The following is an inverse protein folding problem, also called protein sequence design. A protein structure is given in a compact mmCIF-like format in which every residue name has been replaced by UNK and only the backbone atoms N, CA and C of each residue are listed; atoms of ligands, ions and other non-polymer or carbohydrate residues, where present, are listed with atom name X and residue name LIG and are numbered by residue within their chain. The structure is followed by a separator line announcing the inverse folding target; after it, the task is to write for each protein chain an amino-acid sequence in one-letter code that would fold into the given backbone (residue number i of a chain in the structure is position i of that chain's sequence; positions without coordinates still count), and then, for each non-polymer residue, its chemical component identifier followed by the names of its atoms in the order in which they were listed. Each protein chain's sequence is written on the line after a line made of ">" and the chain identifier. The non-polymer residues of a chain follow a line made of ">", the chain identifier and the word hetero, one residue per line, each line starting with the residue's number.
data_IF_547649610102
#
_entry.id   IF_547649610102
#
_cell.length_a   1.000
_cell.length_b   1.000
_cell.length_c   1.000
_cell.angle_alpha   90.00
_cell.angle_beta   90.00
_cell.angle_gamma   90.00
#
_symmetry.space_group_name_H-M   'P 1'
#
loop_
_entity.id
_entity.type
_entity.pdbx_description
1 polymer ?
#
# COMPACT_ATOMS: atom_id res chain seq x y z
N UNK A 1 -8.94 -14.09 13.29
CA UNK A 1 -10.25 -14.76 13.18
C UNK A 1 -10.16 -15.61 12.09
N UNK A 2 -10.14 -17.12 12.55
CA UNK A 2 -10.08 -17.47 10.68
C UNK A 2 -11.22 -18.42 11.13
N UNK A 3 -12.40 -18.23 10.53
CA UNK A 3 -13.36 -19.11 10.58
C UNK A 3 -13.16 -19.90 9.56
N UNK A 4 -12.74 -20.35 9.06
CA UNK A 4 -12.50 -21.17 7.33
C UNK A 4 -11.53 -22.22 8.25
N UNK A 5 -10.79 -21.84 8.86
CA UNK A 5 -9.66 -23.18 9.25
C UNK A 5 -8.33 -22.91 8.88
N UNK A 6 -6.74 -23.23 9.38
CA UNK A 6 -6.01 -22.55 9.18
C UNK A 6 -5.66 -22.97 7.54
N UNK A 7 -5.88 -22.13 6.39
CA UNK A 7 -5.32 -21.70 5.30
C UNK A 7 -5.05 -22.99 4.56
N UNK A 8 -6.46 -23.85 4.43
CA UNK A 8 -6.60 -25.05 3.51
C UNK A 8 -5.55 -25.57 3.00
N UNK A 9 -4.99 -25.64 1.52
CA UNK A 9 -3.93 -26.29 0.84
C UNK A 9 -2.90 -25.20 0.81
N UNK A 10 -2.83 -23.94 1.11
CA UNK A 10 -2.20 -22.52 0.94
C UNK A 10 -1.13 -22.92 2.53
N UNK A 11 0.22 -22.84 2.42
CA UNK A 11 1.29 -22.76 3.73
C UNK A 11 0.96 -21.57 4.83
N UNK A 12 0.73 -21.65 6.29
CA UNK A 12 0.28 -20.29 6.77
C UNK A 12 1.36 -19.21 6.94
N UNK A 13 2.94 -19.73 6.68
CA UNK A 13 3.49 -18.72 6.65
C UNK A 13 3.90 -17.90 5.48
N UNK A 14 3.11 -18.35 4.56
CA UNK A 14 3.02 -17.73 3.10
C UNK A 14 1.40 -16.42 3.50
N UNK A 15 0.81 -17.41 3.82
CA UNK A 15 -0.61 -16.68 3.97
C UNK A 15 -0.21 -15.68 5.14
N UNK A 16 0.43 -15.63 6.21
CA UNK A 16 1.07 -14.19 7.28
C UNK A 16 1.93 -13.48 6.46
N UNK A 17 2.80 -14.18 5.56
CA UNK A 17 3.45 -13.15 4.73
C UNK A 17 3.25 -11.77 3.52
N UNK A 18 1.99 -12.48 3.25
CA UNK A 18 1.26 -12.16 2.13
C UNK A 18 0.48 -11.00 2.60
N UNK A 19 -0.03 -11.44 4.20
CA UNK A 19 -0.98 -10.37 4.38
C UNK A 19 -0.09 -9.23 5.36
N UNK A 20 0.71 -9.61 5.56
CA UNK A 20 2.06 -8.31 6.27
C UNK A 20 2.26 -7.47 4.36
N UNK A 21 2.79 -8.00 3.66
CA UNK A 21 2.58 -7.21 2.78
C UNK A 21 1.99 -6.45 1.91
N UNK A 22 0.72 -7.39 1.83
CA UNK A 22 -0.79 -6.84 1.27
C UNK A 22 -1.08 -5.35 2.53
N UNK A 23 -0.95 -5.32 3.90
CA UNK A 23 -1.16 -4.45 4.35
C UNK A 23 0.17 -3.10 4.47
N UNK A 24 1.51 -3.68 4.40
CA UNK A 24 2.68 -2.60 3.82
C UNK A 24 1.88 -1.64 2.58
N UNK A 25 1.65 -2.50 1.25
CA UNK A 25 1.33 -1.46 0.01
C UNK A 25 -0.40 -0.79 0.35
N UNK A 26 -1.04 -1.49 1.48
CA UNK A 26 -2.17 -0.81 1.30
C UNK A 26 -2.12 0.52 2.44
N UNK A 27 -1.28 0.36 3.08
CA UNK A 27 -1.02 1.49 3.97
C UNK A 27 -0.06 2.75 2.97
N UNK A 28 1.02 2.06 2.12
CA UNK A 28 1.21 3.64 1.02
C UNK A 28 0.06 3.70 0.13
N UNK A 29 -0.57 2.81 -0.25
CA UNK A 29 -1.66 3.25 -1.03
C UNK A 29 -2.73 4.17 -0.23
N UNK A 30 -3.35 3.97 0.74
CA UNK A 30 -4.45 4.68 1.25
C UNK A 30 -3.98 6.34 1.60
N UNK A 31 -2.94 6.25 2.02
CA UNK A 31 -1.70 7.55 1.98
C UNK A 31 -1.71 8.09 0.82
N UNK A 32 -1.49 7.56 -0.44
CA UNK A 32 -0.98 8.22 -1.40
C UNK A 32 -2.28 8.63 -2.45
N UNK A 33 -3.38 7.80 -2.06
CA UNK A 33 -4.63 7.98 -3.15
C UNK A 33 -5.67 9.47 -2.39
N UNK A 34 -5.47 9.32 -0.96
CA UNK A 34 -5.88 10.87 -0.18
C UNK A 34 -5.07 12.02 -0.03
N UNK A 35 -3.83 11.55 -0.54
CA UNK A 35 -3.25 12.83 -0.12
C UNK A 35 -2.87 14.37 -1.09
N UNK A 36 -3.08 13.67 -2.57
CA UNK A 36 -3.00 14.67 -3.60
C UNK A 36 -4.52 15.52 -2.95
N UNK A 37 -5.58 14.92 -3.32
CA UNK A 37 -6.48 16.01 -2.56
C UNK A 37 -6.81 16.47 -1.16
N UNK A 38 -6.16 15.96 -0.15
CA UNK A 38 -6.19 16.68 1.02
C UNK A 38 -5.00 18.08 0.73
N UNK A 39 -3.92 17.92 0.29
CA UNK A 39 -2.91 18.81 -0.03
C UNK A 39 -4.02 20.13 -1.22
N UNK A 40 -4.48 19.44 -2.01
CA UNK A 40 -5.00 20.40 -3.00
C UNK A 40 -5.94 21.51 -2.17
N UNK A 41 -6.76 20.54 -1.57
CA UNK A 41 -8.01 21.66 -0.38
C UNK A 41 -7.04 22.51 0.55
N UNK A 42 -5.86 21.98 0.89
CA UNK A 42 -4.86 22.84 1.63
C UNK A 42 -4.25 23.85 1.34
N UNK A 43 -3.88 23.81 -0.50
CA UNK A 43 -3.97 25.21 -1.33
C UNK A 43 -1.68 24.55 -0.94
N UNK A 44 -1.49 24.01 -0.53
CA UNK A 44 0.30 23.34 -0.54
C UNK A 44 0.79 23.23 -2.08
N UNK A 45 -0.33 22.27 -2.74
CA UNK A 45 -0.10 21.75 -4.10
C UNK A 45 -0.81 22.66 -4.97
N UNK A 46 0.09 22.67 -6.79
CA UNK A 46 -0.74 23.22 -7.91
C UNK A 46 -2.43 22.22 -7.74
N UNK A 47 -3.25 22.78 -8.07
CA UNK A 47 -4.67 22.38 -8.75
C UNK A 47 -4.78 21.23 -9.74
N UNK A 48 -3.55 21.59 -10.84
CA UNK A 48 -2.92 20.47 -11.88
C UNK A 48 -3.10 19.36 -11.13
N UNK A 49 -2.00 19.05 -10.09
CA UNK A 49 -1.45 17.78 -9.69
C UNK A 49 -2.41 17.59 -8.23
N UNK A 50 -3.34 17.77 -8.01
CA UNK A 50 -4.24 18.01 -6.89
C UNK A 50 -5.50 16.66 -7.45
N UNK A 51 -4.97 16.00 -8.12
CA UNK A 51 -5.77 15.07 -9.24
C UNK A 51 -6.41 13.70 -8.05
N UNK A 52 -7.73 13.05 -8.11
CA UNK A 52 -8.08 12.17 -7.51
C UNK A 52 -7.54 10.89 -7.97
N UNK A 53 -7.77 10.15 -7.14
CA UNK A 53 -6.54 8.85 -7.21
C UNK A 53 -6.72 7.63 -8.69
N UNK A 54 -8.08 7.96 -9.12
CA UNK A 54 -8.44 7.50 -10.03
C UNK A 54 -8.36 8.30 -11.29
N UNK A 55 -8.44 9.27 -11.20
CA UNK A 55 -7.96 10.46 -12.44
C UNK A 55 -6.79 10.68 -12.38
N UNK A 56 -5.91 9.99 -12.12
CA UNK A 56 -4.37 10.18 -12.14
C UNK A 56 -3.84 9.67 -13.74
N UNK A 57 -4.54 9.12 -14.34
CA UNK A 57 -4.07 7.86 -15.39
C UNK A 57 -3.95 6.69 -14.86
N UNK A 58 -4.57 6.37 -13.98
CA UNK A 58 -4.32 4.60 -13.48
C UNK A 58 -5.75 3.74 -14.57
N UNK A 59 -6.26 4.96 -14.65
CA UNK A 59 -7.86 4.18 -15.39
C UNK A 59 -8.23 5.19 -16.08
N UNK A 60 -7.63 4.70 -17.49
CA UNK A 60 -7.51 6.03 -18.89
C UNK A 60 -8.68 6.27 -18.94
N UNK A 61 -9.72 5.82 -18.84
CA UNK A 61 -11.22 6.07 -19.20
C UNK A 61 -12.24 7.29 -18.20
N UNK A 62 -10.97 6.80 -16.94
CA UNK A 62 -11.92 7.94 -15.51
C UNK A 62 -10.72 9.37 -15.61
N UNK A 63 -9.60 9.55 -16.52
CA UNK A 63 -8.99 10.71 -16.09
C UNK A 63 -7.36 10.67 -16.65
N UNK A 64 -7.09 11.28 -17.45
CA UNK A 64 -5.29 10.91 -17.20
C UNK A 64 -4.77 12.40 -17.06
N UNK A 65 -3.35 12.32 -16.64
CA UNK A 65 -2.50 13.54 -16.67
C UNK A 65 -1.26 13.41 -17.44
N UNK A 66 -0.42 14.11 -18.29
CA UNK A 66 0.33 14.64 -19.01
C UNK A 66 1.58 14.58 -17.77
N UNK A 67 1.83 13.05 -17.58
CA UNK A 67 3.32 13.32 -16.92
C UNK A 67 4.34 13.67 -17.87
N UNK A 68 5.90 12.86 -17.44
CA UNK A 68 7.11 13.49 -18.45
C UNK A 68 7.05 12.34 -19.30
N UNK A 69 6.56 11.61 -19.42
CA UNK A 69 6.40 9.92 -19.90
C UNK A 69 5.19 9.86 -19.72
N UNK A 70 4.72 9.07 -21.17
CA UNK A 70 3.36 8.23 -21.85
C UNK A 70 3.51 7.35 -20.88
N UNK A 71 1.90 6.88 -20.37
CA UNK A 71 1.56 6.28 -19.33
C UNK A 71 2.28 4.58 -18.98
N UNK A 72 2.58 3.72 -20.59
CA UNK A 72 3.11 2.53 -21.31
C UNK A 72 4.48 2.40 -20.43
N UNK A 73 5.09 3.58 -20.72
CA UNK A 73 6.86 3.68 -20.56
C UNK A 73 6.66 3.79 -18.71
N UNK A 74 6.35 4.83 -18.29
CA UNK A 74 5.82 4.33 -16.85
C UNK A 74 5.59 3.26 -16.49
N UNK A 75 4.83 2.31 -17.04
CA UNK A 75 4.45 1.21 -16.07
C UNK A 75 5.53 0.46 -16.31
N UNK A 76 6.46 0.14 -17.55
CA UNK A 76 7.56 -0.48 -17.88
C UNK A 76 8.50 -0.25 -17.11
N UNK A 77 8.66 0.93 -16.67
CA UNK A 77 9.95 1.45 -15.67
C UNK A 77 9.45 0.98 -14.22
N UNK A 78 8.52 1.11 -14.08
CA UNK A 78 7.77 0.65 -12.91
C UNK A 78 8.37 -0.58 -12.67
N UNK A 79 7.38 -1.70 -13.60
CA UNK A 79 7.50 -3.29 -13.74
C UNK A 79 9.04 -3.57 -13.40
N UNK A 80 9.87 -2.62 -14.19
CA UNK A 80 11.55 -3.41 -14.35
C UNK A 80 12.12 -3.13 -12.85
N UNK A 81 11.79 -1.73 -11.97
CA UNK A 81 12.33 -1.43 -11.40
C UNK A 81 11.43 -2.44 -9.94
N UNK A 82 10.32 -2.62 -9.62
CA UNK A 82 9.73 -3.56 -8.92
C UNK A 82 9.84 -5.17 -8.89
N UNK A 83 9.88 -5.46 -10.50
CA UNK A 83 10.58 -6.70 -10.89
C UNK A 83 11.68 -7.03 -9.87
N UNK A 84 12.98 -6.39 -10.46
CA UNK A 84 13.47 -6.51 -9.57
C UNK A 84 13.93 -6.32 -7.79
N UNK A 85 12.93 -5.65 -7.19
CA UNK A 85 13.03 -5.51 -6.20
C UNK A 85 12.34 -6.64 -5.32
N UNK A 86 11.20 -7.29 -6.36
CA UNK A 86 10.31 -8.45 -5.70
C UNK A 86 11.01 -9.67 -6.23
N UNK A 87 11.98 -9.97 -7.06
CA UNK A 87 12.49 -11.37 -7.59
C UNK A 87 13.35 -10.97 -6.27
N UNK A 88 14.00 -10.04 -5.50
CA UNK A 88 15.15 -10.26 -4.79
C UNK A 88 14.69 -11.00 -3.77
N UNK A 89 13.30 -10.03 -3.28
CA UNK A 89 12.96 -10.41 -2.18
C UNK A 89 11.84 -11.78 -1.97
N UNK A 90 11.53 -12.19 -3.48
CA UNK A 90 11.33 -13.51 -3.67
C UNK A 90 12.43 -14.32 -3.16
N UNK A 91 13.23 -14.53 -3.83
CA UNK A 91 14.70 -15.13 -3.54
C UNK A 91 14.67 -15.18 -2.06
N UNK A 92 15.10 -14.38 -1.16
CA UNK A 92 15.28 -14.41 -0.09
C UNK A 92 14.18 -14.98 0.97
N UNK A 93 12.74 -15.15 0.58
CA UNK A 93 11.92 -16.32 0.78
C UNK A 93 12.12 -17.24 0.60
N UNK A 94 12.51 -18.09 -0.25
CA UNK A 94 12.47 -19.56 -0.69
C UNK A 94 14.00 -19.61 -0.09
N UNK A 95 15.54 -18.71 -0.33
CA UNK A 95 16.59 -19.18 -0.11
C UNK A 95 17.07 -17.90 0.96
N UNK A 96 16.50 -17.91 2.40
CA UNK A 96 17.25 -17.17 3.64
C UNK A 96 18.77 -16.54 3.64
N UNK A 97 18.82 -15.40 3.18
CA UNK A 97 20.32 -15.24 2.86
C UNK A 97 21.27 -15.41 2.04
N UNK A 98 20.75 -15.70 0.80
CA UNK A 98 21.13 -15.78 -0.60
C UNK A 98 21.25 -14.17 -1.11
N UNK A 99 20.27 -13.18 -0.89
CA UNK A 99 20.61 -12.16 -1.33
C UNK A 99 21.95 -11.23 -0.82
N UNK A 100 22.53 -11.88 0.20
CA UNK A 100 23.81 -11.27 0.79
C UNK A 100 24.94 -11.69 0.44
N UNK A 101 25.36 -13.05 -0.85
CA UNK A 101 26.37 -13.80 -1.00
C UNK A 101 26.72 -12.98 -2.71
N UNK A 102 25.73 -12.56 -3.68
CA UNK A 102 25.95 -12.21 -4.76
C UNK A 102 26.38 -10.93 -4.73
N UNK A 103 27.49 -10.17 -5.25
CA UNK A 103 27.83 -9.02 -5.80
C UNK A 103 26.38 -7.99 -6.11
N UNK A 104 26.56 -7.31 -5.84
CA UNK A 104 24.97 -5.53 -5.47
C UNK A 104 25.78 -4.69 -5.59
N UNK A 105 26.67 -4.05 -6.07
CA UNK A 105 27.05 -3.02 -6.23
C UNK A 105 27.56 -2.52 -4.86
N UNK A 106 27.77 -3.24 -3.95
CA UNK A 106 27.99 -3.28 -2.37
C UNK A 106 26.72 -2.77 -1.22
N UNK A 107 25.69 -2.93 -1.79
CA UNK A 107 24.64 -3.10 -1.27
C UNK A 107 24.44 -4.75 -0.10
N UNK A 108 25.04 -5.74 -0.40
CA UNK A 108 24.87 -7.31 -0.31
C UNK A 108 24.50 -7.31 1.18
N UNK A 109 25.97 -6.75 1.84
CA UNK A 109 25.95 -7.12 3.32
C UNK A 109 24.68 -6.41 4.50
N UNK A 110 23.68 -5.73 3.93
CA UNK A 110 22.50 -5.27 4.49
C UNK A 110 21.41 -5.41 4.04
N UNK A 111 21.61 -6.63 2.86
CA UNK A 111 20.50 -7.20 1.82
C UNK A 111 20.27 -8.41 2.23
N UNK A 112 21.54 -9.07 3.21
CA UNK A 112 21.18 -10.26 3.75
C UNK A 112 20.93 -11.07 4.20
N UNK A 113 19.10 -11.03 4.83
CA UNK A 113 18.23 -10.59 5.49
C UNK A 113 18.49 -10.62 7.35
N UNK A 114 17.36 -11.15 7.77
CA UNK A 114 17.13 -11.67 9.42
C UNK A 114 16.83 -12.51 9.62
N UNK A 115 16.62 -13.99 8.68
CA UNK A 115 16.25 -14.98 8.92
C UNK A 115 14.29 -15.25 8.82
N UNK A 116 14.03 -13.75 8.82
CA UNK A 116 12.25 -14.13 8.85
C UNK A 116 12.31 -12.82 7.33
N UNK A 117 11.72 -13.85 5.97
CA UNK A 117 11.66 -13.40 5.22
C UNK A 117 10.73 -12.15 5.38
N UNK A 118 9.85 -11.51 6.25
CA UNK A 118 8.79 -10.34 6.62
C UNK A 118 9.16 -9.54 7.41
N UNK A 119 10.73 -9.51 7.89
CA UNK A 119 11.03 -8.67 8.52
C UNK A 119 12.76 -8.92 8.51
N UNK A 120 13.44 -8.40 7.17
CA UNK A 120 14.57 -8.93 6.57
C UNK A 120 15.65 -8.20 7.91
N UNK A 121 15.39 -6.77 8.12
CA UNK A 121 16.21 -5.95 9.37
C UNK A 121 17.33 -5.34 8.31
N UNK A 122 18.26 -4.97 9.01
CA UNK A 122 19.39 -4.80 7.89
C UNK A 122 19.24 -3.36 7.87
N UNK A 123 19.52 -2.50 6.36
CA UNK A 123 19.18 -1.64 5.93
C UNK A 123 17.55 -1.03 6.73
N UNK A 124 16.98 -2.11 6.07
CA UNK A 124 15.28 -1.87 6.61
C UNK A 124 15.27 -1.41 7.93
N UNK A 125 15.88 -1.69 8.35
CA UNK A 125 16.17 -1.09 9.82
C UNK A 125 16.79 -0.36 10.57
N UNK A 126 16.94 0.61 9.84
CA UNK A 126 18.27 1.74 9.68
C UNK A 126 18.27 2.08 11.45
N UNK A 127 17.49 2.68 12.02
CA UNK A 127 17.01 3.49 13.00
C UNK A 127 16.95 2.51 14.33
N UNK A 128 17.09 0.62 14.12
CA UNK A 128 17.48 -0.05 15.00
C UNK A 128 15.90 -0.01 16.01
N UNK A 129 14.89 -0.13 15.47
CA UNK A 129 13.55 -0.26 16.04
C UNK A 129 13.35 -1.24 16.74
N UNK A 130 12.65 -1.35 17.76
CA UNK A 130 12.52 -2.69 18.99
C UNK A 130 13.85 -3.35 19.23
N UNK A 131 14.49 -2.66 19.74
CA UNK A 131 15.64 -3.77 20.97
C UNK A 131 15.99 -4.96 21.51
N UNK A 132 14.52 -4.47 22.27
CA UNK A 132 13.88 -5.30 22.91
C UNK A 132 13.14 -6.39 21.99
N UNK A 133 13.09 -8.13 22.25
CA UNK A 133 12.05 -8.69 21.58
C UNK A 133 10.85 -8.28 21.89
N UNK A 134 10.16 -7.89 23.37
CA UNK A 134 8.96 -6.99 23.75
C UNK A 134 8.28 -5.86 22.68
N UNK A 135 9.71 -5.03 22.33
CA UNK A 135 8.99 -3.73 21.64
C UNK A 135 9.13 -4.75 20.52
N UNK A 136 9.57 -5.11 20.32
CA UNK A 136 9.75 -5.96 18.89
C UNK A 136 7.84 -6.30 18.17
N UNK A 137 7.56 -7.75 19.35
CA UNK A 137 6.63 -8.40 18.97
C UNK A 137 5.21 -6.48 19.55
N UNK A 138 5.79 -5.90 19.88
CA UNK A 138 4.62 -4.65 20.03
C UNK A 138 4.51 -4.11 18.90
N UNK A 139 5.61 -3.24 17.85
CA UNK A 139 5.52 -2.94 16.53
C UNK A 139 5.53 -3.64 15.74
N UNK A 140 5.34 -4.89 15.88
CA UNK A 140 4.69 -6.17 14.47
C UNK A 140 3.14 -6.12 14.68
N UNK A 141 2.90 -5.80 16.11
CA UNK A 141 1.64 -5.94 16.08
C UNK A 141 0.56 -4.77 15.80
N UNK A 142 1.38 -3.13 15.66
CA UNK A 142 1.21 -2.37 15.03
C UNK A 142 1.16 -2.28 13.83
N UNK A 143 2.21 -2.65 13.16
CA UNK A 143 1.91 -2.79 12.19
C UNK A 143 0.97 -3.76 10.99
N UNK A 144 0.82 -4.63 11.69
CA UNK A 144 -0.47 -5.80 11.43
C UNK A 144 -1.39 -4.94 11.53
N UNK A 145 -1.88 -4.32 12.73
CA UNK A 145 -3.38 -3.77 13.01
C UNK A 145 -3.32 -2.15 11.64
N UNK A 146 -2.51 -1.65 11.68
CA UNK A 146 -2.48 -0.72 10.70
C UNK A 146 -2.67 -0.97 9.28
N UNK A 147 -1.60 -2.19 8.73
CA UNK A 147 -2.05 -2.72 7.66
C UNK A 147 -3.52 -3.73 7.47
N UNK A 148 -4.03 -3.94 8.32
CA UNK A 148 -5.65 -4.47 8.43
C UNK A 148 -6.38 -3.13 8.26
N UNK A 149 -6.33 -2.35 8.43
CA UNK A 149 -7.19 -1.26 8.43
C UNK A 149 -6.89 -0.25 7.51
N UNK A 150 -5.81 -0.44 6.64
CA UNK A 150 -5.40 0.24 5.68
C UNK A 150 -6.04 -0.46 4.40
N UNK A 151 -5.89 -1.96 3.95
CA UNK A 151 -6.57 -2.90 3.33
C UNK A 151 -7.94 -2.67 3.24
N UNK A 152 -8.54 -2.52 4.62
CA UNK A 152 -10.13 -2.05 4.45
C UNK A 152 -10.36 -0.73 3.79
N UNK A 153 -9.42 0.60 3.93
CA UNK A 153 -9.63 1.78 3.86
C UNK A 153 -9.11 2.28 1.66
N UNK A 154 -8.52 1.13 1.74
CA UNK A 154 -8.44 1.23 -0.25
C UNK A 154 -9.47 0.43 -0.94
N UNK A 155 -10.31 -0.68 0.30
CA UNK A 155 -11.48 -1.34 -0.13
C UNK A 155 -12.48 -0.45 -0.52
N UNK A 156 -12.55 0.44 1.11
CA UNK A 156 -13.70 1.47 0.94
C UNK A 156 -13.64 2.63 -0.21
N UNK A 157 -12.28 3.05 -0.15
CA UNK A 157 -12.08 3.89 -1.70
C UNK A 157 -12.95 3.38 -2.82
N UNK A 158 -11.90 2.02 -3.39
CA UNK A 158 -12.54 1.57 -4.37
C UNK A 158 -14.12 1.83 -4.56
N UNK A 159 -15.14 0.98 -3.27
CA UNK A 159 -16.45 1.16 -3.13
C UNK A 159 -17.01 2.49 -3.85
N UNK A 160 -16.59 3.55 -2.47
CA UNK A 160 -16.61 5.03 -2.40
C UNK A 160 -16.50 5.75 -4.17
N UNK A 161 -15.47 5.04 -4.85
CA UNK A 161 -15.57 5.63 -6.10
C UNK A 161 -16.49 5.31 -7.24
N UNK A 162 -16.69 4.29 -6.91
CA UNK A 162 -17.67 3.13 -8.02
C UNK A 162 -19.02 4.23 -7.94
N UNK A 163 -19.30 3.89 -6.31
CA UNK A 163 -20.88 4.67 -6.19
C UNK A 163 -21.26 6.41 -6.33
N UNK A 164 -19.90 6.81 -5.64
CA UNK A 164 -20.40 8.73 -5.68
C UNK A 164 -19.45 9.18 -6.96
N UNK A 165 -18.48 8.29 -7.29
CA UNK A 165 -17.54 9.53 -8.58
C UNK A 165 -16.86 10.47 -8.12
N UNK A 166 -16.80 10.37 -6.86
CA UNK A 166 -15.88 11.29 -6.06
C UNK A 166 -14.74 10.94 -4.94
N UNK A 167 -14.05 11.84 -4.99
CA UNK A 167 -12.26 11.46 -4.05
C UNK A 167 -12.95 11.16 -2.73
N UNK A 168 -11.94 9.68 -2.06
CA UNK A 168 -12.49 9.60 -0.79
C UNK A 168 -12.00 11.45 0.35
N UNK A 169 -11.21 12.15 -0.05
CA UNK A 169 -11.82 12.99 0.56
C UNK A 169 -12.76 14.11 0.97
N UNK A 170 -13.17 14.13 0.05
CA UNK A 170 -14.07 14.45 -0.74
C UNK A 170 -16.02 13.87 0.07
N UNK A 171 -16.05 12.94 -0.33
CA UNK A 171 -16.73 11.64 0.35
C UNK A 171 -16.81 12.69 1.90
N UNK A 172 -15.80 12.39 2.62
CA UNK A 172 -15.57 12.79 3.95
C UNK A 172 -16.31 14.33 4.23
N UNK A 173 -15.48 14.87 3.42
CA UNK A 173 -15.80 16.47 3.63
C UNK A 173 -17.47 16.54 3.53
N UNK A 174 -18.04 15.76 2.79
CA UNK A 174 -19.52 15.75 2.07
C UNK A 174 -20.41 14.94 3.43
N UNK A 175 -19.67 14.13 4.31
CA UNK A 175 -20.59 13.38 5.21
C UNK A 175 -20.52 14.15 6.44
N UNK A 176 -19.66 14.82 6.39
CA UNK A 176 -19.03 15.68 7.70
C UNK A 176 -19.92 16.99 7.72
N UNK A 177 -20.64 17.62 6.61
CA UNK A 177 -21.21 18.88 6.29
C UNK A 177 -22.84 18.14 6.74
N UNK A 178 -23.33 16.88 6.08
CA UNK A 178 -24.73 16.45 6.14
C UNK A 178 -24.29 15.01 6.39
N UNK A 179 -24.71 14.51 7.93
CA UNK A 179 -24.36 12.90 7.96
C UNK A 179 -25.01 12.33 7.77
N UNK A 180 -26.99 13.01 7.54
CA UNK A 180 -28.05 11.88 7.40
C UNK A 180 -28.64 11.90 5.80
N UNK A 181 -27.67 13.33 4.93
CA UNK A 181 -28.29 13.28 3.43
C UNK A 181 -27.00 12.65 3.02
N UNK A 182 -25.89 12.49 3.04
CA UNK A 182 -24.60 12.01 3.14
C UNK A 182 -24.20 10.78 3.21
N UNK A 183 -24.87 9.19 2.97
CA UNK A 183 -24.28 8.23 3.52
C UNK A 183 -25.16 7.03 2.50
N UNK A 184 -23.91 5.69 2.80
CA UNK A 184 -24.56 4.84 1.52
C UNK A 184 -26.04 4.66 1.55
N UNK A 185 -26.92 5.18 1.92
CA UNK A 185 -28.16 4.68 1.40
C UNK A 185 -28.97 5.63 0.88
N UNK A 186 -28.04 6.86 0.93
CA UNK A 186 -28.82 7.97 -0.08
C UNK A 186 -27.63 8.05 -1.10
N UNK A 187 -26.57 7.61 -1.52
CA UNK A 187 -25.68 7.77 -2.54
C UNK A 187 -26.06 6.48 -3.31
N UNK A 188 -26.66 5.20 -2.43
CA UNK A 188 -26.93 4.20 -3.11
C UNK A 188 -27.95 4.52 -4.17
N UNK A 189 -28.70 4.98 -4.09
CA UNK A 189 -30.52 5.99 -4.43
C UNK A 189 -29.61 6.76 -5.74
N UNK A 190 -29.26 6.29 -6.56
CA UNK A 190 -29.27 7.21 -7.72
C UNK A 190 -29.56 6.34 -9.22
N UNK A 191 -31.02 5.97 -9.30
CA UNK A 191 -31.49 5.60 -10.77
C UNK A 191 -30.97 4.84 -11.40
#
# INVERSE_FOLDING_TARGET
>A
MDPEGPGGFIEPDWLRYGEIINGRFAMLGAAGAIAPEILGKAGLIPQETAVVWFKSGVIPPLGTYNYWADPYTLFVFEMALMGFAEHRRAQDYYKPGSMGKQYFLGLEKGLGGSGDPAYPGGIFNFLGFGKDEKSMKELKVKEIKNGRLAMLAILGYFIQAIVTGKGPFENLLDHLADPVGNNLLTNLKIH
#
